data_IF_688531390937
#
_entry.id   IF_688531390937
#
_cell.length_a   1.000
_cell.length_b   1.000
_cell.length_c   1.000
_cell.angle_alpha   90.00
_cell.angle_beta   90.00
_cell.angle_gamma   90.00
#
_symmetry.space_group_name_H-M   'P 1'
#
loop_
_entity.id
_entity.type
_entity.pdbx_description
1 polymer ?
#
# COMPACT_ATOMS: atom_id res chain seq x y z
N UNK A 1 2.89 -17.14 -4.70
CA UNK A 1 3.05 -16.83 -3.24
C UNK A 1 3.06 -15.14 -2.84
N UNK A 2 2.07 -14.67 -2.21
CA UNK A 2 2.51 -13.48 -1.74
C UNK A 2 3.38 -13.18 -0.84
N UNK A 3 4.29 -11.92 -1.05
CA UNK A 3 5.04 -11.64 -0.38
C UNK A 3 5.03 -11.18 0.66
N UNK A 4 5.51 -11.29 2.10
CA UNK A 4 4.55 -10.68 3.30
C UNK A 4 5.05 -8.80 3.11
N UNK A 5 4.08 -8.13 3.42
CA UNK A 5 4.41 -7.08 3.19
C UNK A 5 4.37 -6.35 4.62
N UNK A 6 5.54 -5.67 4.95
CA UNK A 6 5.91 -5.14 6.15
C UNK A 6 5.78 -3.07 6.22
N UNK A 7 5.42 -3.14 7.36
CA UNK A 7 5.58 -1.50 7.45
C UNK A 7 6.90 -0.89 6.92
N UNK A 8 6.71 0.09 6.38
CA UNK A 8 8.26 0.61 6.01
C UNK A 8 8.06 0.35 4.17
N UNK A 9 8.17 -0.62 3.80
CA UNK A 9 8.09 -1.51 2.96
C UNK A 9 7.39 -0.66 1.43
N UNK A 10 8.38 -0.54 0.84
CA UNK A 10 7.39 0.30 -0.74
C UNK A 10 6.86 -0.48 -1.68
N UNK A 11 5.54 -0.10 -2.17
CA UNK A 11 4.43 -1.00 -3.07
C UNK A 11 4.13 -0.61 -3.88
N UNK A 12 3.46 -1.27 -4.79
CA UNK A 12 2.73 -0.42 -6.05
C UNK A 12 1.44 -1.43 -6.29
N UNK A 13 0.61 -0.53 -6.81
CA UNK A 13 -0.23 -1.63 -7.18
C UNK A 13 -0.37 -2.47 -8.32
N UNK A 14 -0.55 -3.80 -8.25
CA UNK A 14 -0.36 -4.58 -9.31
C UNK A 14 -0.67 -4.36 -11.08
N UNK A 15 -1.70 -3.03 -10.74
CA UNK A 15 -2.42 -2.39 -12.06
C UNK A 15 -1.07 -1.45 -12.59
N UNK A 16 -0.68 -1.31 -11.90
CA UNK A 16 0.19 -0.04 -12.04
C UNK A 16 -0.44 1.44 -11.29
N UNK A 17 0.78 2.81 -11.11
CA UNK A 17 0.36 3.53 -10.08
C UNK A 17 1.40 4.28 -9.97
N UNK A 18 1.39 5.18 -8.46
CA UNK A 18 3.09 5.68 -7.73
C UNK A 18 3.47 4.48 -6.68
N UNK A 19 4.27 4.73 -6.90
CA UNK A 19 5.13 3.50 -5.69
C UNK A 19 4.57 4.32 -4.27
N UNK A 20 4.29 3.63 -3.18
CA UNK A 20 3.57 3.89 -2.23
C UNK A 20 4.38 3.24 -0.82
N UNK A 21 4.39 3.86 0.38
CA UNK A 21 5.21 3.58 1.76
C UNK A 21 3.88 2.82 2.30
N UNK A 22 4.36 1.29 2.97
CA UNK A 22 3.48 1.05 3.90
C UNK A 22 3.64 1.75 5.13
N UNK A 23 2.33 2.38 5.93
CA UNK A 23 2.00 2.73 6.88
C UNK A 23 1.40 1.88 8.25
N UNK A 24 0.67 1.20 8.15
CA UNK A 24 0.11 0.37 8.94
C UNK A 24 -0.61 -1.06 8.19
N UNK A 25 -0.91 -2.12 8.53
CA UNK A 25 -1.25 -3.14 8.47
C UNK A 25 -2.08 -3.81 9.71
N UNK A 26 -3.48 -4.20 8.97
CA UNK A 26 -4.08 -4.38 9.94
C UNK A 26 -5.55 -4.98 9.25
N UNK A 27 -6.66 -5.49 9.81
CA UNK A 27 -7.85 -5.93 9.49
C UNK A 27 -9.01 -4.74 9.21
N UNK A 28 -9.11 -4.65 8.58
CA UNK A 28 -11.05 -3.97 8.15
C UNK A 28 -11.89 -4.65 8.17
N UNK A 29 -13.15 -4.65 9.16
CA UNK A 29 -14.44 -5.73 8.63
C UNK A 29 -13.85 -7.11 8.26
N UNK A 30 -12.85 -7.88 8.71
CA UNK A 30 -12.53 -8.79 8.59
C UNK A 30 -11.45 -8.97 7.42
N UNK A 31 -11.13 -8.37 6.95
CA UNK A 31 -10.55 -8.12 5.84
C UNK A 31 -8.84 -8.15 5.99
N UNK A 32 -8.44 -8.33 5.16
CA UNK A 32 -6.81 -7.66 5.57
C UNK A 32 -6.57 -6.71 4.63
N UNK A 33 -6.32 -5.89 5.27
CA UNK A 33 -6.04 -3.77 4.74
C UNK A 33 -4.63 -3.76 5.02
N UNK A 34 -4.10 -2.93 4.35
CA UNK A 34 -2.89 -2.41 4.14
C UNK A 34 -2.96 -0.96 4.18
N UNK A 35 -2.67 0.08 4.85
CA UNK A 35 -2.66 1.61 4.48
C UNK A 35 -1.33 1.98 3.80
N UNK A 36 -1.64 2.55 3.18
CA UNK A 36 -0.28 3.03 2.32
C UNK A 36 0.02 4.75 2.05
N UNK A 37 0.23 5.49 1.92
CA UNK A 37 0.89 6.72 1.89
C UNK A 37 1.69 7.06 0.63
N UNK A 38 2.00 8.13 -0.29
CA UNK A 38 2.21 8.46 -1.69
C UNK A 38 1.77 9.81 -1.76
N UNK A 39 2.98 10.53 -2.31
CA UNK A 39 3.12 11.81 -3.29
C UNK A 39 2.91 12.29 -4.01
N UNK A 40 1.75 13.31 -4.54
CA UNK A 40 1.47 13.47 -5.50
C UNK A 40 2.37 14.26 -6.55
N UNK A 41 2.13 14.82 -7.43
CA UNK A 41 3.37 15.77 -8.48
C UNK A 41 3.29 17.01 -7.61
N UNK A 42 2.54 17.55 -6.71
CA UNK A 42 2.62 18.82 -5.62
C UNK A 42 3.08 18.57 -4.69
N UNK A 43 3.56 17.67 -4.16
CA UNK A 43 4.43 17.19 -3.15
C UNK A 43 3.11 17.20 -2.01
N UNK A 44 1.86 16.93 -2.37
CA UNK A 44 0.59 16.43 -1.26
C UNK A 44 0.75 15.41 -0.87
N UNK A 45 0.83 15.02 0.17
CA UNK A 45 0.47 13.65 0.99
C UNK A 45 -0.63 12.99 0.74
N UNK A 46 -0.84 11.67 0.32
CA UNK A 46 -1.77 11.17 0.46
C UNK A 46 -1.91 9.89 0.30
N UNK A 47 -3.29 9.33 0.68
CA UNK A 47 -3.40 8.03 1.83
C UNK A 47 -4.65 7.34 1.07
N UNK A 48 -4.38 5.72 1.54
CA UNK A 48 -5.37 5.15 1.03
C UNK A 48 -5.26 3.58 1.88
N UNK A 49 -6.25 2.84 1.42
CA UNK A 49 -5.79 1.66 1.75
C UNK A 49 -6.25 0.44 1.16
N UNK A 50 -5.88 -0.48 0.79
CA UNK A 50 -5.82 -1.57 -0.36
C UNK A 50 -5.73 -3.13 0.13
N UNK A 51 -6.14 -3.73 -0.84
CA UNK A 51 -5.89 -5.47 0.12
C UNK A 51 -4.47 -5.72 -0.43
N UNK A 52 -4.05 -6.44 0.51
CA UNK A 52 -2.56 -6.88 0.08
C UNK A 52 -2.44 -7.15 -1.27
N UNK A 53 -3.37 -8.26 -1.53
CA UNK A 53 -3.36 -8.78 -2.87
C UNK A 53 -3.12 -8.28 -4.59
N UNK A 54 -3.70 -6.71 -3.95
CA UNK A 54 -3.55 -5.82 -5.13
C UNK A 54 -2.24 -5.08 -4.96
N UNK A 55 -1.53 -5.41 -4.28
CA UNK A 55 0.06 -4.89 -4.19
C UNK A 55 0.84 -5.45 -4.76
N UNK A 56 2.45 -5.00 -4.87
CA UNK A 56 3.24 -6.00 -5.09
C UNK A 56 4.25 -4.93 -4.71
N UNK A 57 5.78 -5.69 -3.85
CA UNK A 57 6.73 -4.88 -3.95
C UNK A 57 7.05 -3.81 -4.91
N UNK A 58 7.25 -3.24 -4.82
CA UNK A 58 8.02 -1.81 -5.85
C UNK A 58 9.54 -2.08 -6.18
#
# INVERSE_FOLDING_TARGET
MADPISIGDIVKLKSGGPKMTVTKIGDMLGQPTVWCVWFEKNEEKQGGHFHPDTLELA
#
